data_IF_109826004732
#
_entry.id   IF_109826004732
#
_cell.length_a   1.000
_cell.length_b   1.000
_cell.length_c   1.000
_cell.angle_alpha   90.00
_cell.angle_beta   90.00
_cell.angle_gamma   90.00
#
_symmetry.space_group_name_H-M   'P 1'
#
loop_
_entity.id
_entity.type
_entity.pdbx_description
1 polymer ?
#
# COMPACT_ATOMS: atom_id res chain seq x y z
N UNK A 1 -42.42 -37.58 -5.91
CA UNK A 1 -40.74 -37.26 -5.66
C UNK A 1 -40.46 -35.80 -4.61
N UNK A 2 -40.63 -36.53 -3.33
CA UNK A 2 -40.36 -34.97 -2.08
C UNK A 2 -39.05 -34.80 -1.90
N UNK A 3 -38.97 -33.60 -2.55
CA UNK A 3 -37.83 -33.19 -2.23
C UNK A 3 -37.79 -32.69 -0.43
N UNK A 4 -36.83 -33.43 0.13
CA UNK A 4 -36.34 -32.67 1.71
C UNK A 4 -36.02 -31.52 1.54
N UNK A 5 -36.54 -30.10 2.77
CA UNK A 5 -35.84 -29.46 3.04
C UNK A 5 -34.52 -29.52 3.13
N UNK A 6 -33.90 -29.21 1.77
CA UNK A 6 -32.73 -28.94 2.20
C UNK A 6 -32.34 -27.90 3.46
N UNK A 7 -31.60 -28.11 4.29
CA UNK A 7 -30.74 -26.96 4.85
C UNK A 7 -30.28 -25.98 4.15
N UNK A 8 -30.27 -25.12 3.38
CA UNK A 8 -29.93 -24.12 3.01
C UNK A 8 -29.49 -22.86 3.38
N UNK A 9 -28.00 -23.24 2.90
CA UNK A 9 -26.87 -21.81 3.35
C UNK A 9 -25.65 -22.60 4.09
N UNK A 10 -24.78 -21.69 4.42
CA UNK A 10 -23.52 -21.82 4.94
C UNK A 10 -23.78 -22.70 6.94
N UNK A 11 -23.29 -23.94 6.65
CA UNK A 11 -23.61 -24.22 7.92
C UNK A 11 -22.48 -24.04 8.86
N UNK A 12 -22.49 -24.09 10.62
CA UNK A 12 -21.60 -23.43 11.73
C UNK A 12 -20.87 -25.09 11.59
N UNK A 13 -19.48 -25.30 12.07
CA UNK A 13 -19.59 -26.31 12.56
C UNK A 13 -19.67 -26.50 13.92
N UNK A 14 -19.53 -28.08 15.16
CA UNK A 14 -20.13 -27.94 15.97
C UNK A 14 -19.32 -26.94 17.09
N UNK A 15 -19.84 -26.83 18.42
CA UNK A 15 -19.72 -25.24 19.30
C UNK A 15 -17.94 -25.42 19.29
N UNK A 16 -17.65 -27.09 19.78
CA UNK A 16 -16.31 -27.27 20.27
C UNK A 16 -15.23 -26.56 19.34
N UNK A 17 -15.50 -27.06 17.68
CA UNK A 17 -14.81 -26.44 16.71
C UNK A 17 -14.80 -24.87 16.68
N UNK A 18 -15.68 -24.64 16.79
CA UNK A 18 -15.95 -22.74 16.36
C UNK A 18 -15.52 -21.75 17.47
N UNK A 19 -15.38 -22.48 19.11
CA UNK A 19 -14.63 -22.21 20.33
C UNK A 19 -13.09 -21.87 19.79
N UNK A 20 -12.19 -22.81 18.99
CA UNK A 20 -11.44 -23.61 18.49
C UNK A 20 -10.93 -22.42 17.44
N UNK A 21 -11.72 -22.29 16.40
CA UNK A 21 -11.43 -21.36 15.51
C UNK A 21 -11.85 -20.00 15.48
N UNK A 22 -12.79 -19.28 16.33
CA UNK A 22 -12.80 -18.12 16.76
C UNK A 22 -12.12 -17.55 17.81
N UNK A 23 -11.13 -18.36 18.33
CA UNK A 23 -10.24 -17.29 19.31
C UNK A 23 -9.71 -16.29 18.60
N UNK A 24 -9.61 -15.20 19.32
CA UNK A 24 -8.76 -14.09 18.95
C UNK A 24 -7.14 -14.43 19.17
N UNK A 25 -6.69 -14.19 17.53
CA UNK A 25 -5.03 -14.37 17.64
C UNK A 25 -4.49 -13.02 18.81
N UNK A 26 -3.42 -13.32 18.69
CA UNK A 26 -2.67 -13.08 19.66
C UNK A 26 -2.05 -11.37 18.62
N UNK A 27 -2.78 -10.22 19.25
CA UNK A 27 -2.39 -8.79 18.65
C UNK A 27 -0.80 -8.94 18.12
N UNK A 28 -0.72 -8.16 16.78
CA UNK A 28 0.82 -7.59 16.41
C UNK A 28 0.88 -6.99 17.58
N UNK A 29 2.50 -6.51 17.38
CA UNK A 29 2.91 -5.53 18.22
C UNK A 29 3.87 -4.70 17.78
N UNK A 30 4.61 -3.09 17.97
CA UNK A 30 5.36 -2.46 17.34
C UNK A 30 5.97 -1.12 18.47
N UNK A 31 6.72 -1.72 18.74
CA UNK A 31 7.94 -0.43 19.40
C UNK A 31 7.91 0.78 19.33
N UNK A 32 7.45 1.87 19.83
CA UNK A 32 7.84 3.31 19.50
C UNK A 32 9.84 3.28 19.16
N UNK A 33 10.04 4.63 17.94
CA UNK A 33 11.07 4.74 17.91
C UNK A 33 12.49 4.76 19.02
N UNK A 34 11.67 5.52 20.20
CA UNK A 34 12.30 5.67 21.18
C UNK A 34 12.34 4.56 22.06
N UNK A 35 11.67 3.01 22.21
CA UNK A 35 11.42 2.09 22.68
C UNK A 35 10.82 2.45 24.06
N UNK A 36 10.05 3.80 24.46
CA UNK A 36 9.46 4.15 25.59
C UNK A 36 7.56 3.66 25.68
N UNK A 37 7.42 3.13 24.25
CA UNK A 37 5.84 2.84 24.33
C UNK A 37 5.88 1.25 23.46
N UNK A 38 4.89 0.65 23.06
CA UNK A 38 4.74 0.01 22.92
C UNK A 38 3.14 0.14 21.90
N UNK A 39 2.97 -0.34 20.65
CA UNK A 39 1.63 -0.27 20.61
C UNK A 39 1.13 -1.84 19.91
N UNK A 40 -0.20 -2.44 20.37
CA UNK A 40 -1.13 -3.26 20.18
C UNK A 40 -1.89 -3.02 19.03
N UNK A 41 -1.63 -4.02 17.54
CA UNK A 41 -2.68 -4.05 16.75
C UNK A 41 -3.60 -5.30 16.76
N UNK A 42 -5.04 -5.03 17.39
CA UNK A 42 -6.05 -6.05 17.12
C UNK A 42 -6.65 -6.85 16.35
N UNK A 43 -6.09 -7.97 16.02
CA UNK A 43 -6.58 -8.77 14.72
C UNK A 43 -7.76 -9.77 14.55
N UNK A 44 -8.85 -10.31 13.97
CA UNK A 44 -9.67 -11.03 13.90
C UNK A 44 -9.05 -12.19 13.11
N UNK A 45 -9.54 -13.69 13.74
CA UNK A 45 -8.53 -14.76 13.04
C UNK A 45 -9.41 -14.84 11.90
N UNK A 46 -10.40 -14.97 11.09
CA UNK A 46 -11.10 -14.82 10.01
C UNK A 46 -11.54 -13.61 9.41
N UNK A 47 -11.17 -12.96 7.90
CA UNK A 47 -12.09 -11.78 7.23
C UNK A 47 -13.78 -12.45 7.22
N UNK A 48 -14.44 -11.46 7.26
CA UNK A 48 -15.75 -11.71 7.19
C UNK A 48 -15.80 -12.57 5.33
N UNK A 49 -16.82 -12.94 5.13
CA UNK A 49 -17.20 -13.55 3.81
C UNK A 49 -17.06 -12.70 2.61
N UNK A 50 -17.99 -11.50 2.96
CA UNK A 50 -18.05 -10.50 2.23
C UNK A 50 -16.70 -9.80 1.37
N UNK A 51 -15.64 -9.67 2.81
CA UNK A 51 -14.07 -9.22 2.33
C UNK A 51 -13.57 -10.28 1.18
N UNK A 52 -13.79 -11.51 1.41
CA UNK A 52 -13.25 -12.78 0.76
C UNK A 52 -14.22 -12.79 -1.02
N UNK A 53 -15.38 -12.21 -0.79
CA UNK A 53 -16.19 -11.83 -2.10
C UNK A 53 -16.20 -10.89 -2.98
N UNK A 54 -15.42 -9.83 -2.58
CA UNK A 54 -14.96 -8.59 -2.94
C UNK A 54 -14.56 -8.88 -4.67
N UNK A 55 -15.09 -8.18 -5.74
CA UNK A 55 -14.16 -8.65 -7.19
C UNK A 55 -12.99 -7.90 -7.38
N UNK A 56 -11.96 -8.38 -7.23
CA UNK A 56 -10.40 -7.61 -7.94
C UNK A 56 -10.12 -7.68 -9.46
N UNK A 57 -9.75 -6.71 -9.38
CA UNK A 57 -9.16 -6.38 -10.98
C UNK A 57 -7.80 -6.71 -10.76
N UNK A 58 -7.15 -7.49 -11.75
CA UNK A 58 -5.54 -7.58 -11.68
C UNK A 58 -4.54 -7.31 -12.69
N UNK A 59 -4.20 -6.57 -12.61
CA UNK A 59 -3.20 -5.80 -12.95
C UNK A 59 -1.85 -5.54 -12.85
N UNK A 60 -1.11 -6.67 -13.62
CA UNK A 60 0.23 -6.65 -13.95
C UNK A 60 1.08 -7.94 -12.62
N UNK A 61 -0.03 -8.60 -12.26
CA UNK A 61 0.26 -9.06 -11.00
C UNK A 61 -0.22 -8.02 -9.65
N UNK A 62 -1.03 -7.37 -9.18
CA UNK A 62 -1.82 -6.77 -8.33
C UNK A 62 -2.80 -7.13 -8.50
N UNK A 63 -3.68 -7.07 -7.59
CA UNK A 63 -5.00 -7.01 -6.85
C UNK A 63 -5.43 -6.22 -6.57
N UNK A 64 -6.31 -5.61 -7.56
CA UNK A 64 -6.71 -4.08 -7.05
C UNK A 64 -8.47 -4.65 -6.40
N UNK A 65 -8.36 -3.45 -5.38
CA UNK A 65 -9.71 -3.11 -5.18
C UNK A 65 -10.36 -1.77 -5.79
N UNK A 66 -11.00 -1.75 -7.32
CA UNK A 66 -11.59 -0.65 -7.79
C UNK A 66 -12.13 0.71 -7.06
N UNK A 67 -13.31 -0.18 -5.87
CA UNK A 67 -13.60 1.03 -5.19
C UNK A 67 -13.23 2.04 -4.43
N UNK A 68 -11.98 1.37 -3.99
CA UNK A 68 -11.26 2.43 -2.86
C UNK A 68 -10.03 2.55 -3.22
N UNK A 69 -9.56 1.68 -4.69
CA UNK A 69 -8.10 2.50 -5.13
C UNK A 69 -6.77 1.85 -3.97
N UNK A 70 -7.15 0.66 -4.05
CA UNK A 70 -6.29 -0.11 -2.83
C UNK A 70 -5.71 -1.68 -3.15
N UNK A 71 -5.00 -2.16 -2.73
CA UNK A 71 -4.77 -3.26 -2.56
C UNK A 71 -6.06 -4.43 -2.35
N UNK A 72 -6.68 -5.52 -3.18
CA UNK A 72 -7.60 -6.08 -2.74
C UNK A 72 -7.11 -7.45 -1.21
N UNK A 73 -7.47 -7.84 -0.89
CA UNK A 73 -7.87 -9.27 0.04
C UNK A 73 -7.14 -8.99 1.00
N UNK A 74 -6.76 -7.30 1.59
CA UNK A 74 -5.79 -7.25 2.70
C UNK A 74 -6.34 -7.39 3.89
N UNK A 75 -5.66 -8.05 4.86
CA UNK A 75 -5.46 -8.55 6.07
C UNK A 75 -5.88 -6.99 6.87
N UNK A 76 -6.57 -6.44 8.09
CA UNK A 76 -6.96 -5.30 8.30
C UNK A 76 -6.89 -5.67 10.34
N UNK A 77 -6.32 -4.34 10.79
CA UNK A 77 -6.59 -4.26 12.25
C UNK A 77 -8.10 -4.05 12.63
N UNK A 78 -8.36 -4.28 13.86
CA UNK A 78 -9.91 -4.19 14.63
C UNK A 78 -9.41 -3.09 15.70
N UNK A 79 -8.47 -2.57 16.28
CA UNK A 79 -8.38 -1.45 17.52
C UNK A 79 -6.68 -1.50 17.43
N UNK A 80 -5.99 -0.39 17.59
CA UNK A 80 -5.44 -0.09 18.40
C UNK A 80 -4.86 0.49 19.92
N UNK A 81 -4.01 -0.16 20.48
CA UNK A 81 -3.63 -0.21 22.05
C UNK A 81 -2.61 0.20 22.12
N UNK A 82 -2.12 1.30 23.30
CA UNK A 82 -0.45 1.83 23.07
C UNK A 82 -0.24 1.28 24.92
N UNK A 83 0.81 0.90 25.02
CA UNK A 83 1.50 1.20 26.28
C UNK A 83 2.60 1.93 26.32
N UNK A 84 2.55 2.91 27.88
CA UNK A 84 4.11 2.88 28.42
C UNK A 84 4.98 1.28 28.08
N UNK A 85 6.01 1.23 27.77
CA UNK A 85 7.33 0.30 28.19
C UNK A 85 8.45 1.06 29.18
N UNK A 86 7.97 0.19 30.64
CA UNK A 86 8.43 0.60 31.45
C UNK A 86 10.09 -0.03 31.95
N UNK A 87 11.13 0.48 32.42
CA UNK A 87 12.66 -0.02 32.40
C UNK A 87 12.73 -1.76 33.06
N UNK A 88 11.67 -2.00 33.81
CA UNK A 88 11.98 -3.42 34.56
C UNK A 88 11.43 -4.17 33.29
N UNK A 89 10.40 -3.86 31.93
CA UNK A 89 10.11 -4.39 30.81
C UNK A 89 8.30 -4.73 31.12
N UNK A 90 7.70 -4.51 32.01
CA UNK A 90 6.68 -4.13 32.39
C UNK A 90 5.88 -3.67 31.38
N UNK A 91 4.45 -3.05 31.57
CA UNK A 91 3.51 -2.43 30.49
C UNK A 91 2.70 -1.55 31.44
N UNK A 92 2.71 -0.36 31.42
CA UNK A 92 1.92 0.67 31.78
C UNK A 92 0.12 0.39 31.50
N UNK A 93 -0.84 0.86 31.78
CA UNK A 93 -1.98 0.73 31.87
C UNK A 93 -2.27 1.02 30.27
N UNK A 94 -3.38 0.18 29.68
CA UNK A 94 -3.83 0.35 28.27
C UNK A 94 -4.31 1.69 27.95
N UNK A 95 -3.71 2.17 27.01
CA UNK A 95 -4.28 3.52 25.96
C UNK A 95 -4.88 2.96 24.74
N UNK A 96 -6.58 2.81 24.93
CA UNK A 96 -7.16 2.24 23.36
C UNK A 96 -7.51 4.23 22.63
N UNK A 97 -7.00 3.88 21.36
CA UNK A 97 -7.23 4.59 20.34
C UNK A 97 -8.20 4.68 20.05
N UNK A 98 -9.14 6.14 19.74
CA UNK A 98 -10.43 6.16 19.91
C UNK A 98 -10.33 7.51 18.70
N UNK A 99 -12.11 7.56 18.36
CA UNK A 99 -12.66 8.70 17.85
C UNK A 99 -12.94 8.11 16.13
N UNK A 100 -12.19 7.54 15.85
CA UNK A 100 -12.65 7.22 14.75
C UNK A 100 -13.77 5.59 14.67
N UNK A 101 -14.40 6.29 13.41
CA UNK A 101 -16.10 5.20 13.76
C UNK A 101 -15.89 3.86 14.06
N UNK A 102 -17.00 3.15 14.58
CA UNK A 102 -17.13 2.15 15.22
C UNK A 102 -17.15 0.91 13.75
N UNK A 103 -16.49 -0.56 13.81
CA UNK A 103 -16.33 -1.36 12.86
C UNK A 103 -15.36 -0.87 11.87
N UNK A 104 -14.66 0.20 12.26
CA UNK A 104 -13.07 0.91 11.40
C UNK A 104 -12.47 -0.51 11.08
N UNK A 105 -11.85 -0.55 9.81
CA UNK A 105 -10.94 -1.73 9.23
C UNK A 105 -9.83 -0.90 9.22
N UNK A 106 -8.68 -1.08 10.05
CA UNK A 106 -7.46 -0.42 9.98
C UNK A 106 -6.31 -0.73 9.18
N UNK A 107 -5.61 0.34 8.78
CA UNK A 107 -4.37 -0.67 7.63
C UNK A 107 -3.31 0.18 7.74
N UNK A 108 -2.16 0.16 7.42
CA UNK A 108 -0.95 1.01 7.03
C UNK A 108 -0.48 1.45 8.11
N UNK A 109 -0.53 0.83 9.31
CA UNK A 109 -0.34 1.86 10.97
C UNK A 109 1.28 2.10 11.43
N UNK A 110 1.76 3.05 11.67
CA UNK A 110 3.33 3.79 11.89
C UNK A 110 3.72 5.06 12.41
N UNK A 111 4.38 4.69 13.45
CA UNK A 111 4.95 5.75 14.28
C UNK A 111 5.31 6.52 13.65
N UNK A 112 5.28 8.03 13.88
CA UNK A 112 5.91 9.39 14.19
C UNK A 112 7.68 9.02 14.29
N UNK A 113 8.24 9.26 13.64
CA UNK A 113 10.19 9.60 14.52
C UNK A 113 9.88 9.95 15.34
N UNK A 114 9.67 10.52 16.20
CA UNK A 114 9.38 10.97 17.95
C UNK A 114 8.66 9.97 18.64
N UNK A 115 7.69 9.00 18.16
CA UNK A 115 6.97 8.18 19.03
C UNK A 115 5.60 8.67 19.48
N UNK A 116 5.65 9.89 19.36
CA UNK A 116 4.20 10.85 19.51
C UNK A 116 2.98 10.43 19.14
N UNK A 117 2.83 10.30 17.69
CA UNK A 117 2.07 10.07 17.05
C UNK A 117 2.08 9.09 16.07
N UNK A 118 0.48 8.32 15.71
CA UNK A 118 0.61 7.38 15.07
C UNK A 118 -0.20 7.36 13.82
N UNK A 119 -0.01 6.81 13.00
CA UNK A 119 -0.60 7.63 11.13
C UNK A 119 -0.65 5.57 10.69
N UNK A 120 -2.22 5.95 10.37
CA UNK A 120 -2.76 4.92 9.91
C UNK A 120 -3.78 5.62 8.98
N UNK A 121 -4.72 4.32 8.45
CA UNK A 121 -5.97 4.10 7.33
C UNK A 121 -6.70 3.48 8.23
N UNK A 122 -8.01 4.34 8.21
CA UNK A 122 -9.37 3.38 8.67
C UNK A 122 -10.30 3.42 7.19
N UNK A 123 -10.74 2.26 6.92
CA UNK A 123 -12.04 1.93 6.00
C UNK A 123 -13.20 1.70 6.33
N UNK A 124 -14.17 2.54 5.73
CA UNK A 124 -15.61 2.05 6.41
C UNK A 124 -16.56 1.30 5.66
N UNK A 125 -17.64 1.02 5.57
CA UNK A 125 -18.57 0.42 5.40
C UNK A 125 -17.90 0.17 3.56
N UNK A 126 -18.85 -1.34 3.49
CA UNK A 126 -18.18 -1.92 2.03
C UNK A 126 -19.59 -1.53 1.28
N UNK A 127 -20.28 -0.62 1.52
CA UNK A 127 -21.09 -0.52 0.17
C UNK A 127 -21.20 -0.28 -1.08
N UNK A 128 -21.81 -1.11 -1.97
CA UNK A 128 -21.36 -0.74 -3.39
C UNK A 128 -21.65 0.25 -3.87
N UNK A 129 -21.25 1.10 -4.86
CA UNK A 129 -21.27 2.50 -5.20
C UNK A 129 -20.79 3.57 -4.36
N UNK A 130 -20.55 3.35 -3.27
CA UNK A 130 -19.72 4.46 -2.57
C UNK A 130 -18.49 4.95 -2.54
N UNK A 131 -18.10 6.89 -2.67
CA UNK A 131 -16.37 7.03 -2.96
C UNK A 131 -15.65 6.23 -2.28
N UNK A 132 -14.33 6.62 -2.56
CA UNK A 132 -13.48 6.29 -1.67
C UNK A 132 -13.38 6.29 0.01
N UNK A 133 -14.01 4.82 0.55
CA UNK A 133 -13.63 4.82 1.92
C UNK A 133 -12.39 4.88 2.40
N UNK A 134 -11.55 5.33 1.81
CA UNK A 134 -10.32 5.24 2.49
C UNK A 134 -9.74 6.50 2.97
N UNK A 135 -9.32 6.58 4.20
CA UNK A 135 -9.06 8.02 5.00
C UNK A 135 -8.00 7.45 5.76
N UNK A 136 -6.69 8.76 5.92
CA UNK A 136 -5.59 8.78 6.59
C UNK A 136 -5.93 9.34 7.91
N UNK A 137 -5.42 8.59 9.25
CA UNK A 137 -5.73 9.22 10.51
C UNK A 137 -4.66 9.43 11.04
N UNK A 138 -4.45 10.35 12.23
CA UNK A 138 -3.66 10.25 12.73
C UNK A 138 -3.81 10.45 14.08
N UNK A 139 -3.53 9.48 15.10
CA UNK A 139 -3.94 9.28 16.69
C UNK A 139 -2.20 9.99 17.76
N UNK A 140 -2.94 10.80 18.46
CA UNK A 140 -1.57 11.14 19.54
C UNK A 140 -1.60 9.65 20.77
N UNK A 141 -0.62 9.79 20.91
CA UNK A 141 -0.08 8.16 21.59
C UNK A 141 -0.04 8.48 22.83
N UNK A 142 -0.20 9.37 23.42
CA UNK A 142 -0.68 9.74 25.23
C UNK A 142 -1.66 9.53 25.38
N UNK A 143 -2.72 10.79 24.53
CA UNK A 143 -4.41 11.15 24.69
C UNK A 143 -5.12 9.36 24.26
N UNK A 144 -4.69 8.73 22.95
CA UNK A 144 -5.56 7.91 22.32
C UNK A 144 -6.53 8.62 21.40
N UNK A 145 -6.16 9.67 21.72
CA UNK A 145 -7.41 10.37 20.60
C UNK A 145 -6.81 10.41 19.17
N UNK A 146 -7.89 10.37 18.49
CA UNK A 146 -7.64 10.32 16.71
C UNK A 146 -8.96 10.61 15.89
N UNK A 147 -7.87 11.64 14.86
CA UNK A 147 -8.85 12.18 13.75
C UNK A 147 -8.29 12.11 12.62
N UNK A 148 -9.03 12.44 11.88
CA UNK A 148 -8.60 12.42 9.96
C UNK A 148 -7.66 13.60 10.06
N UNK A 149 -6.32 13.02 9.40
CA UNK A 149 -5.64 14.00 8.83
C UNK A 149 -6.32 15.18 7.48
N UNK A 150 -6.61 14.71 6.84
CA UNK A 150 -7.10 15.36 5.59
C UNK A 150 -8.15 15.92 6.09
N UNK A 151 -8.66 17.77 6.54
CA UNK A 151 -10.04 18.57 6.50
C UNK A 151 -11.24 18.26 5.20
N UNK A 152 -10.24 18.53 4.27
CA UNK A 152 -10.93 18.04 2.88
C UNK A 152 -11.15 16.72 2.44
N UNK A 153 -12.31 17.09 1.90
CA UNK A 153 -13.20 15.50 1.61
C UNK A 153 -13.03 15.16 -0.02
N UNK A 154 -12.15 16.14 -0.43
CA UNK A 154 -12.09 15.55 -2.59
C UNK A 154 -10.54 14.96 -2.40
N UNK A 155 -9.93 14.79 -1.48
CA UNK A 155 -8.93 13.94 -1.35
C UNK A 155 -8.69 12.44 -1.17
N UNK A 156 -8.23 11.89 -2.46
CA UNK A 156 -8.68 10.14 -2.38
C UNK A 156 -7.34 10.24 -2.55
N UNK A 157 -7.05 8.78 -1.61
CA UNK A 157 -5.27 8.32 -1.40
C UNK A 157 -5.44 6.98 -2.41
N UNK A 158 -4.54 6.89 -3.15
CA UNK A 158 -3.98 5.94 -3.52
C UNK A 158 -2.60 4.73 -3.05
N UNK A 159 -3.69 3.85 -2.74
CA UNK A 159 -3.01 2.44 -1.93
C UNK A 159 -2.53 1.08 -2.38
N UNK A 160 -1.92 1.66 -4.21
CA UNK A 160 -2.13 0.26 -4.56
C UNK A 160 -0.47 0.17 -4.61
N UNK A 161 0.64 0.50 -4.54
CA UNK A 161 2.32 0.65 -3.49
C UNK A 161 2.25 1.43 -1.91
N UNK A 162 3.22 1.88 -2.40
CA UNK A 162 3.33 2.59 -0.77
C UNK A 162 2.52 3.41 -0.28
N UNK A 163 1.56 3.66 0.54
CA UNK A 163 0.65 4.80 0.35
C UNK A 163 1.33 6.35 1.24
N UNK A 164 2.13 5.75 2.34
CA UNK A 164 2.69 7.23 3.10
C UNK A 164 3.53 6.91 3.62
N UNK A 165 4.72 7.72 3.84
CA UNK A 165 5.99 7.86 4.99
C UNK A 165 5.81 9.17 5.88
N UNK A 166 6.81 9.24 6.75
CA UNK A 166 6.93 10.07 7.93
C UNK A 166 8.07 10.86 7.20
N UNK A 167 7.87 12.11 6.69
CA UNK A 167 9.10 12.80 6.16
C UNK A 167 10.29 13.71 7.68
N UNK A 168 9.13 13.71 8.62
CA UNK A 168 9.81 14.92 9.61
C UNK A 168 8.54 13.79 11.19
N UNK A 169 8.68 14.88 12.14
CA UNK A 169 7.71 14.03 13.04
C UNK A 169 6.44 14.78 13.04
N UNK A 170 5.94 15.81 12.45
CA UNK A 170 5.11 16.71 12.06
C UNK A 170 4.28 16.62 10.30
N UNK A 171 5.24 15.79 9.71
CA UNK A 171 4.43 16.09 7.97
C UNK A 171 4.83 14.25 8.04
N UNK A 172 3.94 14.11 6.68
CA UNK A 172 3.54 12.77 6.20
C UNK A 172 3.73 13.33 4.39
N UNK A 173 4.43 12.24 3.66
CA UNK A 173 4.37 12.31 2.44
C UNK A 173 3.31 11.33 2.21
N UNK A 174 2.42 11.35 1.06
CA UNK A 174 1.31 10.79 0.98
C UNK A 174 1.09 10.71 -1.01
N UNK A 175 0.78 9.18 -1.25
CA UNK A 175 0.34 9.09 -2.38
C UNK A 175 -1.07 9.10 -2.30
N UNK A 176 -1.98 10.21 -3.56
CA UNK A 176 -2.93 10.19 -3.39
C UNK A 176 -3.54 10.37 -4.63
N UNK A 177 -4.83 10.22 -5.67
CA UNK A 177 -4.99 10.18 -6.87
C UNK A 177 -5.13 11.18 -7.48
N UNK A 178 -4.61 11.53 -8.48
CA UNK A 178 -4.17 12.97 -9.08
C UNK A 178 -5.53 13.45 -9.33
N UNK A 179 -5.87 14.81 -9.12
CA UNK A 179 -7.22 14.97 -9.12
C UNK A 179 -7.19 15.58 -10.81
N UNK A 180 -6.65 15.57 -11.89
CA UNK A 180 -6.82 15.17 -13.31
C UNK A 180 -6.62 13.78 -13.71
N UNK A 181 -6.95 12.68 -13.37
CA UNK A 181 -7.33 11.38 -13.24
C UNK A 181 -8.51 11.28 -14.29
N UNK A 182 -9.56 12.12 -14.36
CA UNK A 182 -10.80 11.44 -14.70
C UNK A 182 -10.73 10.25 -14.68
N UNK A 183 -12.17 9.84 -15.50
CA UNK A 183 -13.03 8.26 -15.35
C UNK A 183 -11.81 7.08 -16.11
N UNK A 184 -12.27 5.71 -15.61
CA UNK A 184 -11.36 4.73 -15.67
C UNK A 184 -11.59 4.66 -17.08
N UNK A 185 -10.55 4.11 -18.00
CA UNK A 185 -10.45 3.58 -19.06
C UNK A 185 -11.10 2.45 -20.01
N UNK A 186 -12.50 3.00 -20.85
CA UNK A 186 -13.13 1.92 -21.65
C UNK A 186 -12.57 1.19 -22.03
N UNK A 187 -12.92 0.14 -22.44
CA UNK A 187 -12.59 -1.47 -23.38
C UNK A 187 -12.85 -0.75 -24.33
N UNK A 188 -12.40 -0.25 -25.78
CA UNK A 188 -12.43 0.02 -26.93
C UNK A 188 -13.36 -1.50 -27.34
N UNK A 189 -14.23 -1.42 -28.57
CA UNK A 189 -15.24 -2.15 -28.81
C UNK A 189 -14.38 -2.68 -30.36
N UNK A 190 -13.36 -2.22 -30.81
CA UNK A 190 -12.51 -2.86 -32.16
C UNK A 190 -10.76 -2.81 -30.97
N UNK A 191 -10.12 -3.80 -31.37
CA UNK A 191 -9.01 -3.48 -31.01
C UNK A 191 -8.22 -2.47 -31.81
N UNK A 192 -7.04 -1.53 -31.65
CA UNK A 192 -6.47 -0.65 -32.38
C UNK A 192 -5.09 -1.59 -33.73
N UNK A 193 -5.25 -2.66 -33.14
CA UNK A 193 -4.20 -3.57 -34.23
C UNK A 193 -4.15 -4.60 -33.48
N UNK A 194 -3.44 -5.24 -34.35
CA UNK A 194 -2.92 -6.86 -33.87
C UNK A 194 -1.87 -6.54 -33.10
N UNK A 195 -1.83 -7.39 -32.15
CA UNK A 195 -0.53 -7.59 -31.03
C UNK A 195 0.81 -8.39 -31.74
N UNK A 196 1.86 -7.29 -32.04
CA UNK A 196 3.21 -7.75 -32.67
C UNK A 196 3.74 -8.79 -31.95
N UNK A 197 4.35 -9.65 -31.81
CA UNK A 197 5.70 -10.20 -31.19
C UNK A 197 6.42 -11.02 -31.96
N UNK A 198 7.71 -10.58 -32.33
CA UNK A 198 9.03 -10.72 -32.99
C UNK A 198 9.81 -11.90 -31.77
N UNK A 199 10.14 -12.56 -32.36
CA UNK A 199 11.08 -13.44 -31.58
C UNK A 199 12.83 -13.29 -32.54
N UNK A 200 12.54 -12.66 -33.91
CA UNK A 200 14.04 -12.77 -34.92
C UNK A 200 15.21 -12.36 -33.96
N UNK A 201 15.58 -12.19 -32.73
CA UNK A 201 16.90 -12.21 -31.94
C UNK A 201 16.92 -13.74 -31.75
N UNK A 202 16.19 -14.49 -31.46
CA UNK A 202 16.40 -15.97 -30.55
C UNK A 202 16.43 -16.18 -29.71
N UNK A 203 16.23 -15.50 -28.60
CA UNK A 203 16.61 -15.57 -27.36
C UNK A 203 15.81 -16.46 -26.83
N UNK A 204 16.50 -17.36 -26.21
CA UNK A 204 16.02 -18.92 -25.59
C UNK A 204 16.39 -18.57 -24.07
N UNK A 205 14.86 -17.94 -23.92
CA UNK A 205 14.74 -17.40 -21.91
C UNK A 205 13.83 -18.61 -21.24
N UNK A 206 14.07 -19.59 -20.57
CA UNK A 206 12.98 -20.36 -19.72
C UNK A 206 12.46 -19.25 -19.04
N UNK A 207 11.09 -18.76 -19.04
CA UNK A 207 10.52 -18.52 -17.95
C UNK A 207 9.21 -19.03 -17.09
N UNK A 208 9.04 -18.89 -15.84
CA UNK A 208 7.83 -19.26 -15.06
C UNK A 208 6.14 -18.85 -15.73
N UNK A 209 5.63 -19.77 -15.90
CA UNK A 209 4.44 -19.08 -16.66
C UNK A 209 3.63 -17.95 -15.55
N UNK A 210 3.29 -16.66 -16.11
CA UNK A 210 2.63 -15.95 -14.96
C UNK A 210 1.42 -15.36 -15.87
N UNK A 211 0.10 -15.85 -14.75
CA UNK A 211 -1.75 -16.33 -15.43
C UNK A 211 -1.62 -14.50 -15.07
N UNK A 212 -1.62 -13.56 -14.25
CA UNK A 212 -1.97 -12.12 -14.09
C UNK A 212 -1.19 -11.19 -14.66
N UNK A 213 -0.85 -10.83 -16.12
CA UNK A 213 -0.42 -10.04 -16.20
C UNK A 213 -0.94 -9.02 -17.53
N UNK A 214 -0.28 -7.99 -18.03
CA UNK A 214 -1.04 -7.19 -18.88
C UNK A 214 -1.56 -7.43 -20.23
N UNK A 215 -2.78 -8.06 -20.38
CA UNK A 215 -2.67 -8.70 -21.70
C UNK A 215 -2.86 -7.65 -23.32
N UNK A 216 -3.53 -6.54 -22.98
CA UNK A 216 -3.60 -5.41 -24.06
C UNK A 216 -3.35 -3.78 -23.64
N UNK A 217 -3.00 -3.44 -24.73
CA UNK A 217 -3.12 -1.84 -24.49
C UNK A 217 -4.15 -0.70 -23.23
N UNK A 218 -5.68 -1.84 -22.99
CA UNK A 218 -6.58 -1.43 -22.00
C UNK A 218 -5.81 -1.77 -20.82
N UNK A 219 -5.18 -3.02 -20.51
CA UNK A 219 -4.94 -3.12 -19.28
C UNK A 219 -3.79 -2.49 -19.14
N UNK A 220 -3.07 -1.64 -20.42
CA UNK A 220 -1.82 -0.61 -19.49
C UNK A 220 -2.48 0.14 -19.27
N UNK A 221 -3.55 0.89 -19.55
CA UNK A 221 -3.83 2.24 -19.37
C UNK A 221 -4.62 2.14 -17.90
N UNK A 222 -5.62 0.79 -17.91
CA UNK A 222 -6.23 0.65 -16.49
C UNK A 222 -4.83 0.62 -15.46
N UNK A 223 -3.30 0.07 -15.85
CA UNK A 223 -2.47 0.02 -14.91
C UNK A 223 -2.15 1.61 -14.24
N UNK A 224 -1.99 2.21 -15.62
CA UNK A 224 -1.74 3.81 -15.63
C UNK A 224 -2.86 4.66 -14.57
N UNK A 225 -3.68 4.41 -14.51
CA UNK A 225 -5.30 4.40 -14.44
C UNK A 225 -5.08 4.62 -12.64
N UNK A 226 -4.98 2.92 -12.45
CA UNK A 226 -4.83 2.86 -10.53
C UNK A 226 -3.40 3.77 -10.31
N UNK A 227 -2.54 3.06 -10.84
CA UNK A 227 -1.28 3.12 -10.22
C UNK A 227 -0.75 4.55 -9.96
N UNK A 228 -1.11 5.19 -10.99
CA UNK A 228 -0.45 6.76 -10.81
C UNK A 228 -1.18 7.35 -9.83
N UNK A 229 -0.22 8.01 -8.96
CA UNK A 229 -0.14 8.88 -7.63
C UNK A 229 0.70 10.41 -7.93
N UNK A 230 -0.26 11.25 -7.80
CA UNK A 230 0.27 12.41 -7.30
C UNK A 230 0.69 12.33 -5.57
N UNK A 231 2.13 12.81 -5.15
CA UNK A 231 2.71 13.19 -4.16
C UNK A 231 2.21 14.35 -3.31
N UNK A 232 1.62 14.17 -2.04
CA UNK A 232 1.87 15.46 -1.33
C UNK A 232 2.45 15.64 0.11
N UNK A 233 2.96 17.00 0.26
CA UNK A 233 3.35 16.51 2.01
C UNK A 233 1.94 17.08 2.43
N UNK A 234 1.61 16.27 3.88
CA UNK A 234 0.66 16.83 4.84
C UNK A 234 1.33 16.85 5.92
N UNK A 235 1.27 18.20 6.84
CA UNK A 235 1.59 18.55 7.62
C UNK A 235 0.11 17.81 8.90
N UNK A 236 0.17 17.68 10.32
CA UNK A 236 -0.38 17.34 11.24
C UNK A 236 -1.52 18.39 11.32
N UNK A 237 -1.26 19.72 11.20
CA UNK A 237 -2.22 20.53 11.14
C UNK A 237 -3.32 20.65 10.09
N UNK A 238 -2.90 19.83 8.71
CA UNK A 238 -3.74 19.53 7.29
C UNK A 238 -3.42 20.33 6.61
N UNK A 239 -2.37 20.89 6.37
CA UNK A 239 -1.67 21.81 5.25
C UNK A 239 -1.30 20.71 4.36
N UNK A 240 -1.65 21.20 3.12
CA UNK A 240 -1.71 20.22 1.57
C UNK A 240 -0.36 20.94 1.28
N UNK A 241 0.59 20.01 0.49
CA UNK A 241 1.42 20.52 -0.36
C UNK A 241 1.85 19.70 -1.69
N UNK A 242 1.43 20.07 -2.92
CA UNK A 242 2.03 19.01 -4.06
C UNK A 242 3.32 18.59 -3.91
N UNK A 243 4.16 17.61 -4.37
CA UNK A 243 5.52 17.45 -4.67
C UNK A 243 5.20 16.63 -5.25
N UNK A 244 6.42 16.46 -6.59
CA UNK A 244 6.67 15.92 -7.64
C UNK A 244 5.77 15.78 -8.71
N UNK A 245 5.65 15.57 -10.13
CA UNK A 245 5.00 15.26 -10.61
C UNK A 245 4.09 14.34 -10.70
N UNK A 246 2.92 13.69 -11.44
CA UNK A 246 2.35 12.39 -10.89
C UNK A 246 3.25 11.29 -11.80
N UNK A 247 2.98 10.41 -10.77
CA UNK A 247 3.82 9.53 -11.77
C UNK A 247 3.63 7.65 -11.12
N UNK A 248 4.10 6.55 -11.54
CA UNK A 248 3.45 5.45 -10.71
C UNK A 248 4.75 5.59 -9.67
N UNK A 249 4.54 6.17 -8.20
CA UNK A 249 5.47 5.73 -7.43
C UNK A 249 4.99 4.36 -6.72
N UNK A 250 6.44 3.83 -6.67
CA UNK A 250 6.45 2.31 -5.76
C UNK A 250 6.93 1.95 -4.20
N UNK A 251 7.72 2.91 -4.14
CA UNK A 251 9.08 3.39 -2.88
C UNK A 251 8.88 4.84 -3.04
N UNK A 252 8.64 5.18 -0.98
CA UNK A 252 8.64 6.56 -0.82
C UNK A 252 10.21 6.20 0.21
N UNK A 253 10.99 7.04 0.79
CA UNK A 253 12.00 6.58 0.82
C UNK A 253 13.15 8.02 1.18
N UNK A 254 12.40 8.73 2.46
CA UNK A 254 12.78 9.79 3.33
C UNK A 254 14.32 9.64 3.76
N UNK A 255 15.38 10.75 3.80
CA UNK A 255 16.47 10.61 4.33
C UNK A 255 16.54 10.28 5.75
N UNK A 256 17.39 9.62 6.83
CA UNK A 256 17.68 9.88 8.39
C UNK A 256 17.94 11.10 8.33
N UNK A 257 18.39 12.40 8.00
CA UNK A 257 18.41 13.90 8.61
C UNK A 257 17.11 14.44 7.74
N UNK A 258 16.02 14.06 7.02
CA UNK A 258 14.79 14.62 6.83
C UNK A 258 15.09 15.65 5.68
N UNK A 259 15.95 15.63 5.12
CA UNK A 259 16.49 16.74 3.94
C UNK A 259 15.81 16.30 2.21
N UNK A 260 16.27 14.70 2.39
CA UNK A 260 15.77 14.22 1.10
C UNK A 260 15.10 13.44 0.71
N UNK A 261 14.70 13.33 -0.49
CA UNK A 261 13.40 12.05 -0.14
C UNK A 261 14.11 11.04 -1.74
N UNK A 262 14.19 9.70 -1.02
CA UNK A 262 14.36 9.13 -2.72
C UNK A 262 13.14 8.24 -3.07
N UNK A 263 12.59 8.68 -4.42
CA UNK A 263 11.11 8.17 -4.87
C UNK A 263 11.63 7.14 -5.78
N UNK A 264 11.26 6.14 -5.81
CA UNK A 264 11.27 4.76 -7.16
C UNK A 264 9.72 5.01 -7.90
N UNK A 265 10.32 4.95 -8.96
CA UNK A 265 8.51 4.95 -9.66
C UNK A 265 9.45 4.04 -10.92
N UNK A 266 7.79 3.44 -11.23
CA UNK A 266 7.68 2.40 -12.60
C UNK A 266 7.07 3.43 -13.58
N UNK A 267 8.16 3.21 -15.09
CA UNK A 267 7.46 4.08 -16.26
C UNK A 267 7.18 2.72 -17.46
N UNK A 268 7.20 3.06 -18.40
CA UNK A 268 6.93 2.23 -20.08
C UNK A 268 8.19 1.69 -20.07
N UNK A 269 8.37 0.90 -21.15
CA UNK A 269 7.27 0.37 -21.31
C UNK A 269 7.05 -0.98 -20.54
N UNK A 270 6.15 -1.06 -20.32
CA UNK A 270 5.22 -2.34 -19.70
C UNK A 270 5.50 -3.87 -20.45
N UNK A 271 5.24 -4.58 -19.68
CA UNK A 271 5.68 -6.11 -20.42
C UNK A 271 4.07 -7.17 -19.97
N UNK A 272 4.08 -7.88 -20.80
CA UNK A 272 3.01 -9.15 -20.57
C UNK A 272 3.12 -9.99 -20.28
N UNK A 273 4.60 -10.42 -20.03
CA UNK A 273 5.14 -11.61 -19.42
C UNK A 273 5.54 -11.68 -18.35
N UNK A 274 6.07 -10.41 -17.86
CA UNK A 274 6.59 -10.15 -16.23
C UNK A 274 5.47 -9.43 -15.26
N UNK A 275 5.36 -9.47 -14.08
CA UNK A 275 4.82 -8.01 -13.32
C UNK A 275 5.63 -7.44 -13.41
N UNK A 276 4.83 -6.30 -12.82
CA UNK A 276 5.15 -4.76 -12.28
C UNK A 276 6.62 -4.31 -11.59
N UNK A 277 6.87 -5.63 -10.68
CA UNK A 277 8.27 -6.05 -10.29
C UNK A 277 9.61 -5.67 -11.34
N UNK A 278 9.15 -6.16 -12.46
CA UNK A 278 10.43 -6.18 -13.53
C UNK A 278 10.38 -5.25 -14.68
N UNK A 279 9.01 -4.16 -14.27
CA UNK A 279 9.16 -3.34 -15.12
C UNK A 279 10.22 -2.07 -15.19
N UNK A 280 10.39 -1.14 -16.14
CA UNK A 280 11.24 -0.22 -16.31
C UNK A 280 11.05 0.85 -14.65
N UNK A 281 11.98 0.87 -13.99
CA UNK A 281 11.80 1.80 -12.81
C UNK A 281 12.78 2.56 -12.89
N UNK A 282 13.19 3.49 -12.36
CA UNK A 282 13.46 5.09 -12.34
C UNK A 282 13.70 5.26 -10.57
N UNK A 283 15.15 5.94 -10.49
CA UNK A 283 15.01 6.00 -8.74
C UNK A 283 15.52 7.53 -8.78
N UNK A 284 14.91 7.79 -8.27
CA UNK A 284 15.28 9.72 -8.21
C UNK A 284 15.50 10.28 -6.85
N UNK A 285 16.53 11.25 -6.56
CA UNK A 285 16.79 12.09 -5.68
C UNK A 285 16.53 13.19 -5.51
N UNK A 286 15.24 13.57 -4.58
CA UNK A 286 14.56 14.94 -4.18
C UNK A 286 14.65 15.52 -2.97
N UNK A 287 15.06 16.83 -2.71
CA UNK A 287 15.28 17.60 -1.58
C UNK A 287 12.97 17.35 -0.94
N UNK A 288 13.20 17.00 0.22
CA UNK A 288 11.97 17.10 0.95
C UNK A 288 10.62 18.29 0.59
N UNK A 289 11.15 19.12 0.01
CA UNK A 289 10.01 20.80 -0.58
C UNK A 289 10.03 20.30 -1.68
N UNK A 290 10.69 19.50 -2.47
CA UNK A 290 9.91 18.98 -3.92
C UNK A 290 10.72 19.45 -4.96
N UNK A 291 11.87 19.57 -5.12
CA UNK A 291 12.86 20.10 -5.76
C UNK A 291 13.62 18.65 -6.12
N UNK A 292 14.13 18.29 -7.27
CA UNK A 292 14.92 17.37 -8.09
C UNK A 292 15.96 18.30 -7.90
N UNK A 293 16.99 16.66 -7.46
CA UNK A 293 18.45 16.71 -7.54
C UNK A 293 18.94 16.00 -8.12
N UNK A 294 18.79 14.75 -8.37
CA UNK A 294 19.49 13.97 -9.47
C UNK A 294 18.84 12.21 -9.82
N UNK A 295 18.97 11.44 -10.93
CA UNK A 295 18.58 10.41 -10.69
C UNK A 295 19.72 9.39 -10.36
N UNK A 296 19.30 8.78 -9.68
CA UNK A 296 20.74 7.43 -9.15
C UNK A 296 20.32 6.84 -9.87
N UNK A 297 19.50 6.07 -10.64
CA UNK A 297 19.49 4.94 -11.72
C UNK A 297 18.09 4.60 -12.57
N UNK A 298 18.15 4.52 -13.67
CA UNK A 298 16.82 4.00 -14.66
C UNK A 298 17.22 2.69 -14.95
N UNK A 299 16.58 1.61 -14.57
CA UNK A 299 16.92 0.27 -14.68
C UNK A 299 15.78 -0.21 -15.88
N UNK A 300 16.12 -0.36 -16.85
CA UNK A 300 15.40 -0.90 -18.23
C UNK A 300 14.30 -2.37 -17.58
N UNK A 301 13.30 -2.83 -18.73
CA UNK A 301 12.50 -3.75 -18.54
C UNK A 301 13.20 -5.11 -18.74
N UNK A 302 12.95 -5.86 -17.59
CA UNK A 302 14.01 -7.32 -17.49
C UNK A 302 12.68 -8.33 -17.16
N UNK A 303 12.65 -8.66 -18.54
CA UNK A 303 11.87 -9.69 -19.41
C UNK A 303 13.32 -11.17 -18.85
N UNK A 304 14.58 -10.80 -19.13
CA UNK A 304 15.38 -11.62 -19.29
C UNK A 304 16.63 -12.42 -18.65
N UNK A 305 15.91 -12.38 -17.02
CA UNK A 305 16.27 -12.65 -15.78
C UNK A 305 15.97 -14.32 -16.23
N UNK A 306 17.38 -14.77 -15.87
CA UNK A 306 17.29 -16.59 -15.94
C UNK A 306 16.39 -17.20 -14.34
N UNK A 307 16.41 -18.39 -14.38
CA UNK A 307 15.64 -18.96 -13.35
C UNK A 307 16.48 -19.54 -12.54
N UNK A 308 17.85 -19.52 -12.93
CA UNK A 308 18.97 -20.31 -11.95
C UNK A 308 19.04 -19.69 -10.72
N UNK A 309 19.60 -20.20 -9.62
CA UNK A 309 19.17 -19.59 -8.38
C UNK A 309 20.18 -18.52 -8.80
N UNK A 310 19.82 -17.77 -7.67
CA UNK A 310 20.53 -15.90 -7.71
C UNK A 310 20.97 -15.39 -8.64
N UNK A 311 19.86 -15.57 -9.84
CA UNK A 311 19.14 -14.52 -11.14
C UNK A 311 19.31 -13.45 -10.52
N UNK A 312 19.71 -12.10 -11.11
CA UNK A 312 19.16 -11.26 -10.90
C UNK A 312 18.98 -9.95 -12.09
N UNK A 313 18.18 -9.15 -11.91
CA UNK A 313 18.46 -7.76 -13.22
C UNK A 313 19.22 -7.41 -12.67
N UNK A 314 19.92 -6.71 -14.13
CA UNK A 314 21.18 -5.93 -14.15
C UNK A 314 20.72 -4.36 -13.65
N UNK A 315 21.97 -3.98 -13.44
CA UNK A 315 21.56 -2.45 -12.87
C UNK A 315 22.04 -2.28 -10.82
N UNK A 316 22.07 -1.10 -10.39
CA UNK A 316 22.07 -1.11 -8.93
C UNK A 316 20.37 -1.73 -8.48
N UNK A 317 20.61 -2.62 -7.71
CA UNK A 317 19.82 -3.83 -7.38
C UNK A 317 19.16 -3.06 -6.15
N UNK A 318 19.81 -2.64 -5.18
CA UNK A 318 19.35 -2.22 -3.80
C UNK A 318 19.80 -0.71 -3.49
N UNK A 319 19.19 0.46 -3.70
CA UNK A 319 19.37 1.55 -3.44
C UNK A 319 18.91 2.34 -1.70
N UNK A 320 19.79 2.38 -0.87
CA UNK A 320 19.26 2.36 0.18
C UNK A 320 20.10 3.84 1.00
N UNK A 321 19.54 4.52 1.58
CA UNK A 321 20.01 5.07 2.83
C UNK A 321 20.76 4.62 3.86
N UNK A 322 21.96 4.67 4.08
CA UNK A 322 22.46 4.29 5.72
C UNK A 322 21.87 5.23 6.43
N UNK A 323 21.32 4.06 7.52
CA UNK A 323 20.72 4.54 8.55
C UNK A 323 21.65 5.06 10.31
N UNK A 324 22.76 5.13 9.76
CA UNK A 324 23.75 5.80 10.81
C UNK A 324 24.30 7.29 10.24
N UNK A 325 24.25 7.75 9.12
CA UNK A 325 24.90 8.42 8.20
C UNK A 325 23.89 9.63 8.07
N UNK A 326 24.38 10.81 7.89
CA UNK A 326 22.88 11.65 7.77
C UNK A 326 23.39 11.99 5.85
N UNK A 327 22.30 11.97 4.95
CA UNK A 327 21.88 11.56 3.60
C UNK A 327 23.19 10.44 2.72
N UNK A 328 23.58 9.56 2.94
CA UNK A 328 24.39 8.91 2.59
C UNK A 328 24.03 7.60 2.21
N UNK A 329 24.17 7.40 0.91
CA UNK A 329 23.25 6.17 -0.15
C UNK A 329 24.67 5.01 0.07
N UNK A 330 24.18 3.69 -0.15
CA UNK A 330 24.91 2.85 -0.22
C UNK A 330 24.56 1.65 -1.26
#
# INVERSE_FOLDING_TARGET
MIRLPAVSGYRLPPKEIQEIVDVPPNASYHLSPRRDRIMFLKRRAMPPLSELAKPDKILAGIRIDSSCNMRSRMSFYTGISIHLLMDDGSLGPEKVVHGYPDAAKINFVTWSPDGQNVAFTVRYEDEAGSDSNLALWVANAESGEARPLFRQTDIRLNAIFELFVWVDHSTLLVCIIPSSRGDSPKKPLVPFGPRIRSNEQNNVIQMRATKEMLKDLHEEELFDYYATSQLVLVSLDGIVKPVASPAIYTFLNPSPDEKYLMLTCVHKPYSSIVSYKRFPKKVELWTVHGRFVRELCDLPLAENIPIAANSVRRGKRLIRWRPDMPSTLY
#
